data_IF_093619960245
#
_entry.id   IF_093619960245
#
_cell.length_a   1.000
_cell.length_b   1.000
_cell.length_c   1.000
_cell.angle_alpha   90.00
_cell.angle_beta   90.00
_cell.angle_gamma   90.00
#
_symmetry.space_group_name_H-M   'P 1'
#
loop_
_entity.id
_entity.type
_entity.pdbx_description
1 polymer ?
#
# COMPACT_ATOMS: atom_id res chain seq x y z
N UNK A 1 14.35 -69.92 -25.03
CA UNK A 1 13.17 -68.88 -24.44
C UNK A 1 13.71 -67.89 -23.64
N UNK A 2 13.73 -66.42 -24.57
CA UNK A 2 13.74 -65.44 -23.41
C UNK A 2 12.77 -64.24 -23.18
N UNK A 3 12.32 -64.49 -22.16
CA UNK A 3 11.22 -63.45 -20.88
C UNK A 3 12.32 -62.19 -20.54
N UNK A 4 11.46 -61.52 -21.68
CA UNK A 4 12.04 -59.85 -22.03
C UNK A 4 11.78 -59.26 -20.20
N UNK A 5 12.72 -58.28 -20.10
CA UNK A 5 13.31 -57.83 -18.42
C UNK A 5 12.05 -56.42 -19.18
N UNK A 6 11.26 -55.75 -18.18
CA UNK A 6 10.29 -54.76 -18.67
C UNK A 6 10.85 -53.71 -17.95
N UNK A 7 12.08 -52.80 -18.79
CA UNK A 7 12.41 -51.53 -18.63
C UNK A 7 10.61 -50.15 -18.42
N UNK A 8 10.39 -50.02 -17.14
CA UNK A 8 9.48 -48.69 -17.17
C UNK A 8 10.48 -47.69 -16.92
N UNK A 9 11.07 -47.21 -17.82
CA UNK A 9 11.76 -45.73 -17.37
C UNK A 9 10.73 -44.84 -16.47
N UNK A 10 11.67 -44.39 -15.88
CA UNK A 10 10.71 -43.44 -15.24
C UNK A 10 10.60 -41.81 -15.62
N UNK A 11 9.29 -41.16 -15.77
CA UNK A 11 8.73 -40.74 -16.23
C UNK A 11 8.57 -39.12 -15.55
N UNK A 12 9.33 -38.40 -15.25
CA UNK A 12 9.72 -37.11 -14.70
C UNK A 12 7.88 -36.23 -14.23
N UNK A 13 7.58 -36.02 -13.53
CA UNK A 13 7.71 -34.91 -12.89
C UNK A 13 6.64 -33.58 -12.99
N UNK A 14 5.90 -34.02 -14.11
CA UNK A 14 4.59 -32.77 -14.45
C UNK A 14 3.25 -33.71 -14.44
N UNK A 15 2.55 -33.41 -13.81
CA UNK A 15 1.14 -33.95 -13.31
C UNK A 15 0.59 -33.82 -14.38
N UNK A 16 -0.86 -34.16 -15.28
CA UNK A 16 -1.47 -34.16 -16.46
C UNK A 16 -1.59 -32.79 -16.24
N UNK A 17 -1.65 -32.07 -17.73
CA UNK A 17 -2.00 -30.22 -17.64
C UNK A 17 -3.59 -30.46 -17.54
N UNK A 18 -4.28 -31.24 -17.35
CA UNK A 18 -5.66 -31.21 -16.83
C UNK A 18 -5.63 -31.39 -14.67
N UNK A 19 -4.43 -31.84 -14.72
CA UNK A 19 -4.45 -32.04 -12.86
C UNK A 19 -3.83 -30.72 -12.43
N UNK A 20 -3.27 -29.55 -13.37
CA UNK A 20 -2.57 -28.38 -13.36
C UNK A 20 -3.06 -27.42 -13.00
N UNK A 21 -4.61 -27.77 -14.57
CA UNK A 21 -5.48 -26.89 -14.44
C UNK A 21 -6.63 -26.53 -13.37
N UNK A 22 -6.67 -27.92 -12.97
CA UNK A 22 -7.45 -27.63 -11.95
C UNK A 22 -7.02 -27.04 -10.97
N UNK A 23 -5.66 -27.52 -10.30
CA UNK A 23 -5.06 -26.66 -9.69
C UNK A 23 -4.62 -25.25 -9.54
N UNK A 24 -4.84 -24.86 -11.07
CA UNK A 24 -4.66 -23.47 -11.23
C UNK A 24 -6.27 -22.65 -10.86
N UNK A 25 -7.31 -23.17 -11.41
CA UNK A 25 -8.22 -22.67 -11.35
C UNK A 25 -8.59 -22.75 -9.66
N UNK A 26 -8.44 -23.67 -8.89
CA UNK A 26 -8.69 -23.43 -7.57
C UNK A 26 -8.04 -22.99 -6.84
N UNK A 27 -6.45 -22.34 -7.43
CA UNK A 27 -5.94 -21.16 -6.47
C UNK A 27 -6.55 -19.70 -6.76
N UNK A 28 -6.73 -20.12 -8.30
CA UNK A 28 -7.33 -18.73 -8.24
C UNK A 28 -8.93 -18.24 -7.90
N UNK A 29 -9.65 -18.93 -7.25
CA UNK A 29 -11.28 -18.98 -6.58
C UNK A 29 -10.65 -19.06 -5.11
N UNK A 30 -9.87 -19.55 -4.86
CA UNK A 30 -9.24 -19.49 -3.70
C UNK A 30 -9.32 -17.62 -3.10
N UNK A 31 -8.07 -17.56 -4.24
CA UNK A 31 -7.33 -16.03 -4.33
C UNK A 31 -8.55 -15.19 -4.17
N UNK A 32 -9.53 -15.33 -4.97
CA UNK A 32 -10.89 -14.20 -5.37
C UNK A 32 -12.07 -14.22 -3.91
N UNK A 33 -12.36 -15.52 -3.29
CA UNK A 33 -12.91 -15.59 -2.66
C UNK A 33 -12.84 -15.40 -0.90
N UNK A 34 -11.16 -15.69 -0.46
CA UNK A 34 -10.77 -15.91 0.86
C UNK A 34 -9.63 -14.16 0.67
N UNK A 35 -10.29 -13.36 -0.23
CA UNK A 35 -9.51 -12.14 -0.15
C UNK A 35 -8.42 -12.19 -0.13
N UNK A 36 -7.11 -13.06 -0.22
CA UNK A 36 -5.72 -12.97 -0.49
C UNK A 36 -5.44 -13.01 -1.83
N UNK A 37 -5.44 -11.81 -1.93
CA UNK A 37 -4.51 -10.90 -2.40
C UNK A 37 -3.13 -11.47 -2.65
N UNK A 38 -3.03 -12.85 -3.50
CA UNK A 38 -1.86 -12.70 -4.10
C UNK A 38 -1.87 -11.33 -4.92
N UNK A 39 -1.47 -10.84 -4.65
CA UNK A 39 -1.12 -9.01 -5.59
C UNK A 39 -0.19 -9.68 -6.53
N UNK A 40 -0.05 -10.98 -7.12
CA UNK A 40 0.72 -11.10 -8.58
C UNK A 40 -0.87 -11.59 -9.17
N UNK A 41 -1.95 -10.12 -9.70
CA UNK A 41 -2.26 -10.51 -11.06
C UNK A 41 -0.68 -10.51 -11.89
N UNK A 42 -0.60 -11.58 -12.70
CA UNK A 42 0.56 -11.31 -13.85
C UNK A 42 1.04 -10.07 -14.32
N UNK A 43 1.94 -9.61 -13.72
CA UNK A 43 2.65 -8.19 -14.10
C UNK A 43 2.89 -8.08 -15.13
N UNK A 44 2.97 -7.29 -16.13
CA UNK A 44 4.04 -7.39 -17.53
C UNK A 44 5.44 -6.92 -16.77
N UNK A 45 6.62 -7.77 -17.49
CA UNK A 45 7.36 -7.43 -17.15
C UNK A 45 8.48 -6.36 -16.79
N UNK A 46 7.75 -5.28 -17.82
CA UNK A 46 8.18 -4.02 -17.57
C UNK A 46 7.73 -3.27 -16.04
N UNK A 47 6.13 -4.08 -15.88
CA UNK A 47 5.78 -3.08 -14.43
C UNK A 47 6.20 -3.82 -13.27
N UNK A 48 6.21 -4.95 -13.21
CA UNK A 48 7.45 -6.06 -12.30
C UNK A 48 8.54 -5.44 -11.58
N UNK A 49 9.17 -5.16 -12.67
CA UNK A 49 10.42 -4.34 -12.25
C UNK A 49 10.37 -2.67 -12.02
N UNK A 50 9.23 -1.98 -12.52
CA UNK A 50 9.09 -0.68 -11.70
C UNK A 50 8.43 -1.07 -10.31
N UNK A 51 8.10 -2.11 -10.12
CA UNK A 51 7.16 -2.62 -8.67
C UNK A 51 8.77 -2.40 -8.12
N UNK A 52 9.61 -3.39 -8.14
CA UNK A 52 10.59 -4.03 -7.64
C UNK A 52 11.70 -2.78 -7.33
N UNK A 53 11.58 -2.17 -8.00
CA UNK A 53 12.49 -1.04 -8.28
C UNK A 53 11.78 0.43 -7.04
N UNK A 54 10.79 0.59 -6.82
CA UNK A 54 9.65 1.43 -6.34
C UNK A 54 9.84 0.79 -4.47
N UNK A 55 9.70 -0.62 -4.24
CA UNK A 55 10.20 -1.02 -3.26
C UNK A 55 11.20 -0.93 -3.09
N UNK A 56 12.03 -1.26 -3.66
CA UNK A 56 13.68 -1.38 -3.17
C UNK A 56 13.64 0.32 -2.80
N UNK A 57 13.33 1.66 -3.35
CA UNK A 57 13.75 2.76 -3.42
C UNK A 57 13.03 3.26 -1.97
N UNK A 58 11.94 2.81 -1.61
CA UNK A 58 10.88 3.00 -0.43
C UNK A 58 12.01 2.31 0.78
N UNK A 59 12.62 1.86 0.81
CA UNK A 59 13.39 0.98 1.67
C UNK A 59 14.79 1.66 1.96
N UNK A 60 15.52 1.65 0.64
CA UNK A 60 16.69 2.02 1.23
C UNK A 60 17.10 3.44 0.55
N UNK A 61 16.07 4.49 0.09
CA UNK A 61 16.40 5.45 -0.91
C UNK A 61 17.02 5.35 -1.84
N UNK A 62 17.17 6.81 -2.31
CA UNK A 62 17.80 6.62 -3.57
C UNK A 62 19.43 7.22 -3.66
N UNK A 63 19.98 6.39 -3.86
CA UNK A 63 21.58 6.97 -3.71
C UNK A 63 22.45 6.80 -2.62
N UNK A 64 21.76 5.54 -1.54
CA UNK A 64 22.24 6.16 -0.33
C UNK A 64 21.72 6.92 0.83
N UNK A 65 20.61 7.92 0.10
CA UNK A 65 19.89 9.29 0.93
C UNK A 65 18.52 8.70 0.96
N UNK A 66 17.46 8.42 2.38
CA UNK A 66 16.73 8.66 2.38
C UNK A 66 15.49 9.33 1.73
N UNK A 67 14.02 8.42 0.78
CA UNK A 67 13.48 9.31 0.10
C UNK A 67 13.07 10.66 0.96
N UNK A 68 12.63 11.84 0.16
CA UNK A 68 11.93 12.98 0.36
C UNK A 68 10.48 12.77 0.82
N UNK A 69 9.60 13.33 1.91
CA UNK A 69 8.64 12.90 2.01
C UNK A 69 7.56 12.66 0.95
N UNK A 70 7.39 13.98 0.03
CA UNK A 70 7.07 13.59 -1.75
C UNK A 70 7.40 12.31 -2.35
N UNK A 71 8.41 12.29 -2.43
CA UNK A 71 8.56 11.08 -3.46
C UNK A 71 8.41 9.71 -2.47
N UNK A 72 7.97 9.74 -1.19
CA UNK A 72 7.50 8.22 -0.71
C UNK A 72 6.02 8.43 -1.30
N UNK A 73 5.75 9.54 -0.83
CA UNK A 73 3.69 9.67 -0.94
C UNK A 73 3.84 9.12 -2.49
N UNK A 74 4.67 9.64 -3.59
CA UNK A 74 4.74 9.23 -4.85
C UNK A 74 4.80 7.66 -5.46
N UNK A 75 6.08 7.09 -4.65
CA UNK A 75 5.99 5.41 -4.67
C UNK A 75 4.65 4.81 -4.60
N UNK A 76 4.71 5.09 -3.04
CA UNK A 76 2.90 4.90 -2.62
C UNK A 76 1.70 4.36 -3.46
N UNK A 77 1.59 6.14 -4.09
CA UNK A 77 0.31 6.20 -5.10
C UNK A 77 0.83 5.12 -6.40
N UNK A 78 2.07 5.29 -7.16
CA UNK A 78 1.84 4.36 -7.85
C UNK A 78 1.61 2.81 -7.85
N UNK A 79 2.87 2.50 -6.37
CA UNK A 79 2.41 1.20 -6.26
C UNK A 79 0.77 0.82 -6.04
N UNK A 80 -0.23 1.53 -5.71
CA UNK A 80 -1.16 1.32 -4.88
C UNK A 80 -1.82 1.74 -6.15
N UNK A 81 -1.45 2.28 -7.28
CA UNK A 81 -1.93 2.24 -8.41
C UNK A 81 -1.86 0.51 -9.76
N UNK A 82 -0.79 0.20 -9.36
CA UNK A 82 -0.38 -1.19 -9.94
C UNK A 82 -1.38 -2.06 -9.22
N UNK A 83 -1.58 -2.22 -7.79
CA UNK A 83 -2.54 -3.10 -7.00
C UNK A 83 -2.00 -3.64 -6.11
N UNK A 84 -0.65 -3.44 -5.39
CA UNK A 84 -0.78 -2.92 -4.77
C UNK A 84 -1.55 -2.82 -3.22
N UNK A 85 -1.54 -3.21 -2.14
CA UNK A 85 -2.08 -3.00 -0.65
C UNK A 85 -1.21 -2.04 0.40
N UNK A 86 -2.07 -1.44 1.03
CA UNK A 86 -0.56 -0.51 2.30
C UNK A 86 -0.56 -1.78 3.09
N UNK A 87 -1.39 -2.76 3.45
CA UNK A 87 -0.90 -3.99 4.03
C UNK A 87 -0.07 -4.80 3.25
N UNK A 88 0.06 -4.83 1.73
CA UNK A 88 0.87 -5.70 1.69
C UNK A 88 2.57 -5.18 1.37
N UNK A 89 2.95 -3.94 1.34
CA UNK A 89 3.91 -2.64 1.58
C UNK A 89 4.32 -3.09 3.07
N UNK A 90 3.64 -2.74 4.28
CA UNK A 90 3.58 -2.68 5.55
C UNK A 90 4.43 -4.37 5.52
N UNK A 91 3.64 -5.16 4.87
CA UNK A 91 4.52 -7.06 4.98
C UNK A 91 5.78 -7.33 4.39
N UNK A 92 6.26 -6.56 3.83
CA UNK A 92 7.42 -6.15 2.90
C UNK A 92 8.47 -5.50 3.97
N UNK A 93 7.89 -4.55 5.30
CA UNK A 93 8.98 -4.20 5.72
C UNK A 93 9.14 -2.46 5.19
N UNK A 94 7.91 -1.67 4.29
CA UNK A 94 7.56 -0.32 4.60
C UNK A 94 6.53 0.19 5.61
N UNK A 95 7.43 1.10 6.64
CA UNK A 95 6.58 1.39 7.56
C UNK A 95 6.04 2.85 7.46
N UNK A 96 5.29 3.23 8.07
CA UNK A 96 5.00 4.14 8.12
C UNK A 96 5.79 5.22 8.43
N UNK A 97 5.95 6.78 8.22
CA UNK A 97 6.57 7.88 9.12
C UNK A 97 5.51 7.93 10.06
N UNK A 98 6.60 8.40 11.24
CA UNK A 98 5.55 9.10 12.51
C UNK A 98 5.55 10.39 12.43
N UNK A 99 4.91 11.07 11.29
CA UNK A 99 4.96 12.12 11.13
C UNK A 99 3.85 13.28 12.60
N UNK A 100 4.07 14.05 13.00
CA UNK A 100 3.47 14.76 14.20
C UNK A 100 2.68 15.73 13.56
N UNK A 101 1.32 15.98 13.62
CA UNK A 101 0.73 16.28 12.68
C UNK A 101 -0.02 17.66 13.20
N UNK A 102 1.03 18.48 12.99
CA UNK A 102 0.91 19.93 13.20
C UNK A 102 -0.33 20.78 12.61
N UNK A 103 -0.43 21.98 12.82
CA UNK A 103 -1.69 22.66 12.14
C UNK A 103 -1.02 22.92 10.64
N UNK A 104 0.59 23.28 10.69
CA UNK A 104 1.22 23.64 9.60
C UNK A 104 1.22 22.10 8.67
N UNK A 105 1.55 21.35 8.93
CA UNK A 105 1.61 19.90 8.34
C UNK A 105 -0.11 19.89 7.65
N UNK A 106 -1.23 19.60 8.39
CA UNK A 106 -2.06 19.50 7.79
C UNK A 106 -2.84 20.71 6.65
N UNK A 107 -2.51 21.70 7.15
CA UNK A 107 -2.43 22.79 6.00
C UNK A 107 -1.89 22.54 4.92
N UNK A 108 -0.64 21.88 4.67
CA UNK A 108 -0.10 21.75 3.60
C UNK A 108 0.23 20.58 3.21
N UNK A 109 -0.40 19.45 3.99
CA UNK A 109 -1.09 18.12 3.24
C UNK A 109 -2.31 18.37 2.31
N UNK A 110 -3.00 19.25 2.69
CA UNK A 110 -4.75 19.45 2.18
C UNK A 110 -4.17 20.26 0.95
N UNK A 111 -3.51 21.38 1.12
CA UNK A 111 -2.46 21.97 -0.26
C UNK A 111 -2.43 21.10 -0.97
N UNK A 112 -1.35 20.14 -0.91
CA UNK A 112 -0.81 19.32 -1.46
C UNK A 112 -1.65 18.23 -2.33
N UNK A 113 -2.48 17.72 -1.40
CA UNK A 113 -3.97 16.93 -1.73
C UNK A 113 -4.73 17.96 -3.25
N UNK A 114 -5.50 19.08 -2.85
CA UNK A 114 -5.72 19.69 -3.81
C UNK A 114 -5.46 19.71 -5.21
N UNK A 115 -3.75 20.26 -4.69
CA UNK A 115 -2.84 20.17 -6.15
C UNK A 115 -2.67 19.03 -6.87
N UNK A 116 -2.96 18.15 -6.12
CA UNK A 116 -2.53 16.34 -6.93
C UNK A 116 -3.94 15.67 -6.40
N UNK A 117 -5.04 15.74 -7.20
CA UNK A 117 -6.28 14.79 -6.78
C UNK A 117 -6.01 13.80 -7.38
N UNK A 118 -4.75 12.94 -7.86
CA UNK A 118 -4.95 11.65 -8.71
C UNK A 118 -3.78 10.93 -7.31
N UNK A 119 -3.43 11.82 -6.25
CA UNK A 119 -2.75 11.43 -4.93
C UNK A 119 -3.84 10.49 -4.00
N UNK A 120 -4.11 8.93 -4.33
CA UNK A 120 -4.82 8.40 -3.27
C UNK A 120 -5.03 8.84 -2.21
N UNK A 121 -6.06 8.86 -1.61
CA UNK A 121 -6.00 9.48 -0.08
C UNK A 121 -5.28 8.36 1.16
N UNK A 122 -5.37 7.11 0.65
CA UNK A 122 -4.55 5.74 1.25
C UNK A 122 -2.90 6.13 0.65
N UNK A 123 -2.57 6.51 0.45
CA UNK A 123 -1.35 6.53 0.23
C UNK A 123 -0.66 7.71 1.29
N UNK A 124 -1.24 8.81 1.79
CA UNK A 124 -1.11 9.92 2.54
C UNK A 124 -0.52 8.41 3.92
N UNK A 125 -1.17 7.82 4.01
CA UNK A 125 -0.58 6.71 5.68
C UNK A 125 0.76 6.35 5.84
N UNK A 126 1.58 6.62 4.69
CA UNK A 126 2.74 5.97 4.04
C UNK A 126 3.57 7.26 5.51
N UNK A 127 2.82 8.54 5.40
CA UNK A 127 3.54 9.89 6.51
C UNK A 127 2.90 9.94 7.33
N UNK A 128 2.25 8.67 8.02
CA UNK A 128 1.27 8.61 9.15
C UNK A 128 0.17 9.83 9.12
N UNK A 129 -0.46 10.30 7.94
CA UNK A 129 -1.44 11.08 7.81
C UNK A 129 -2.67 10.28 7.36
N UNK A 130 -3.99 10.48 8.34
CA UNK A 130 -4.96 10.00 7.56
C UNK A 130 -5.74 11.11 6.51
N UNK A 131 -6.01 10.97 5.51
CA UNK A 131 -6.69 11.91 4.56
C UNK A 131 -8.17 11.15 3.89
N UNK A 132 -9.19 11.98 4.17
CA UNK A 132 -10.70 11.73 3.94
C UNK A 132 -10.90 11.59 1.54
N UNK A 133 -11.69 11.22 1.02
CA UNK A 133 -11.91 11.15 0.08
C UNK A 133 -12.15 12.66 -0.39
N UNK A 134 -13.12 14.02 0.54
CA UNK A 134 -12.86 14.96 0.26
C UNK A 134 -11.68 16.25 0.17
N UNK A 135 -10.33 14.94 0.44
CA UNK A 135 -9.08 15.90 0.64
C UNK A 135 -9.06 15.84 1.84
N UNK A 136 -9.34 16.18 3.18
CA UNK A 136 -9.04 16.54 4.32
C UNK A 136 -8.37 15.30 5.24
N UNK A 137 -7.56 16.33 6.26
CA UNK A 137 -6.95 15.85 7.12
C UNK A 137 -7.92 15.01 8.26
N UNK A 138 -7.92 13.81 8.85
CA UNK A 138 -8.64 12.98 9.75
C UNK A 138 -7.58 12.98 11.05
N UNK A 139 -8.14 13.49 12.01
CA UNK A 139 -7.40 13.39 13.18
C UNK A 139 -7.78 12.24 14.14
N UNK A 140 -6.94 11.80 15.13
CA UNK A 140 -7.05 10.77 15.41
C UNK A 140 -7.90 9.89 16.14
N UNK A 141 -9.66 10.66 16.61
CA UNK A 141 -10.26 10.89 17.52
C UNK A 141 -11.38 10.94 16.04
N UNK A 142 -11.09 10.80 14.93
CA UNK A 142 -11.95 10.83 13.62
C UNK A 142 -12.65 12.57 13.63
N UNK A 143 -12.35 13.15 14.25
CA UNK A 143 -12.15 14.80 14.33
C UNK A 143 -11.77 15.46 13.14
N UNK A 144 -11.64 16.19 12.98
CA UNK A 144 -10.44 16.96 12.34
C UNK A 144 -10.15 17.36 13.36
N UNK A 145 -8.37 17.70 13.12
CA UNK A 145 -7.46 18.12 14.21
C UNK A 145 -8.26 19.55 14.56
N UNK A 146 -9.13 20.01 15.52
CA UNK A 146 -9.50 21.68 15.69
C UNK A 146 -8.23 22.04 16.20
N UNK A 147 -8.09 22.62 14.90
CA UNK A 147 -6.81 24.01 15.07
C UNK A 147 -6.98 24.76 16.65
N UNK A 148 -5.99 25.00 17.19
CA UNK A 148 -6.41 25.64 19.15
C UNK A 148 -6.67 27.23 18.80
N UNK A 149 -7.39 27.64 18.22
CA UNK A 149 -8.13 28.79 17.51
C UNK A 149 -9.29 29.00 19.08
N UNK A 150 -8.10 30.14 19.32
CA UNK A 150 -8.68 30.97 21.21
C UNK A 150 -10.18 31.43 21.10
N UNK A 151 -10.72 30.88 22.17
CA UNK A 151 -11.70 31.75 23.08
C UNK A 151 -11.87 31.35 24.36
N UNK A 152 -11.05 32.08 24.79
CA UNK A 152 -11.22 32.23 26.32
C UNK A 152 -11.82 33.68 26.39
N UNK A 153 -13.08 33.84 26.35
CA UNK A 153 -13.93 34.93 26.75
C UNK A 153 -14.72 34.86 27.56
N UNK A 154 -13.90 35.21 29.49
CA UNK A 154 -14.15 34.93 30.18
C UNK A 154 -15.86 35.34 30.71
N UNK A 155 -15.86 34.69 31.89
CA UNK A 155 -17.91 35.16 32.13
C UNK A 155 -17.99 36.43 32.60
N UNK A 156 -18.93 36.61 31.99
CA UNK A 156 -20.02 37.73 33.03
C UNK A 156 -19.83 37.38 34.32
N UNK A 157 -19.49 38.58 35.23
CA UNK A 157 -20.69 38.11 37.00
C UNK A 157 -20.71 39.61 36.95
N UNK A 158 -21.90 39.76 36.83
CA UNK A 158 -22.52 40.90 37.64
C UNK A 158 -22.75 40.67 38.89
N UNK A 159 -22.48 41.40 39.94
CA UNK A 159 -22.79 41.33 41.17
C UNK A 159 -23.09 42.64 41.32
N UNK A 160 -24.24 42.59 41.88
CA UNK A 160 -24.89 43.72 42.95
C UNK A 160 -24.28 44.55 43.85
#
# INVERSE_FOLDING_TARGET
MATKKTTRKAASGRGSPEAVEKRRAARQLNSLLLGTSKSVVELDGRTAKRRERLIQELKEGRGGEPLKPIDRLSHVNELLGIGETFASLRKLGIKPSKATLTPEVVETAERVQAANPEIRPAAWKILGIEMSEDGHVIGEDGARPRGKGGRGRGRKKASA
#
